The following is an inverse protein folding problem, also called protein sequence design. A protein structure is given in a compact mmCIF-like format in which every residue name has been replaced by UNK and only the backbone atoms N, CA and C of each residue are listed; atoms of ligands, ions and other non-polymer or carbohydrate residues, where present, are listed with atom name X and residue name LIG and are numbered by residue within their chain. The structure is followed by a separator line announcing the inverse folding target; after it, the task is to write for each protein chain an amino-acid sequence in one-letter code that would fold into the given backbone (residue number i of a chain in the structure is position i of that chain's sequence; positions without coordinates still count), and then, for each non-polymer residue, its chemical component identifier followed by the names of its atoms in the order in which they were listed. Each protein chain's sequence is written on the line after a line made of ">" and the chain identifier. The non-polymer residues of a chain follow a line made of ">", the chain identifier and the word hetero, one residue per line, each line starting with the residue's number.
data_IF_406102941435
#
_entry.id   IF_406102941435
#
_cell.length_a   1.000
_cell.length_b   1.000
_cell.length_c   1.000
_cell.angle_alpha   90.00
_cell.angle_beta   90.00
_cell.angle_gamma   90.00
#
_symmetry.space_group_name_H-M   'P 1'
#
loop_
_entity.id
_entity.type
_entity.pdbx_description
1 polymer ?
#
# COMPACT_ATOMS: atom_id res chain seq x y z
N UNK A 1 22.30 -21.10 -11.82
CA UNK A 1 21.25 -19.58 -11.82
C UNK A 1 21.56 -19.85 -9.95
N UNK A 2 20.90 -20.88 -9.46
CA UNK A 2 20.65 -20.91 -7.88
C UNK A 2 21.80 -20.36 -7.11
N UNK A 3 23.19 -20.67 -7.62
CA UNK A 3 24.21 -19.91 -6.81
C UNK A 3 24.37 -18.57 -7.02
N UNK A 4 23.90 -18.28 -8.10
CA UNK A 4 24.04 -16.44 -8.23
C UNK A 4 23.04 -15.90 -7.28
N UNK A 5 22.07 -16.84 -7.17
CA UNK A 5 21.34 -15.66 -6.13
C UNK A 5 21.15 -16.07 -4.84
N UNK A 6 22.27 -17.20 -4.45
CA UNK A 6 23.03 -17.44 -3.02
C UNK A 6 23.78 -16.39 -2.94
N UNK A 7 24.68 -16.10 -3.79
CA UNK A 7 25.59 -15.02 -3.44
C UNK A 7 25.17 -13.38 -3.32
N UNK A 8 24.19 -13.41 -4.20
CA UNK A 8 23.68 -12.25 -4.18
C UNK A 8 22.82 -12.02 -2.31
N UNK A 9 22.23 -12.88 -1.83
CA UNK A 9 21.34 -12.65 -0.90
C UNK A 9 22.22 -12.62 0.40
N UNK A 10 23.47 -12.98 -0.14
CA UNK A 10 24.55 -13.57 1.47
C UNK A 10 25.74 -12.46 1.39
N UNK A 11 25.61 -11.68 0.35
CA UNK A 11 26.38 -10.36 0.21
C UNK A 11 25.83 -9.30 0.81
N UNK A 12 24.59 -9.07 0.21
CA UNK A 12 23.52 -7.85 0.78
C UNK A 12 22.90 -8.18 2.01
N UNK A 13 22.69 -9.54 2.75
CA UNK A 13 22.49 -9.30 4.15
C UNK A 13 23.57 -9.47 5.06
N UNK A 14 24.58 -9.82 4.61
CA UNK A 14 25.82 -9.36 5.00
C UNK A 14 26.10 -8.22 5.36
N UNK A 15 26.01 -7.30 4.07
CA UNK A 15 26.40 -5.89 4.61
C UNK A 15 26.00 -5.21 5.42
N UNK A 16 24.65 -5.16 5.27
CA UNK A 16 23.58 -4.81 6.39
C UNK A 16 23.60 -5.24 7.52
N UNK A 17 23.91 -6.11 7.84
CA UNK A 17 23.72 -6.93 9.16
C UNK A 17 22.77 -6.71 9.76
N UNK A 18 22.77 -6.20 11.03
CA UNK A 18 21.50 -6.26 12.25
C UNK A 18 20.72 -4.61 11.86
N UNK A 19 21.35 -4.42 11.17
CA UNK A 19 20.40 -2.58 10.54
C UNK A 19 19.05 -2.62 9.92
N UNK A 20 18.93 -3.92 9.33
CA UNK A 20 17.74 -4.34 9.03
C UNK A 20 16.86 -5.18 9.65
N UNK A 21 15.71 -4.49 10.95
CA UNK A 21 15.08 -5.39 11.72
C UNK A 21 14.09 -6.12 10.88
N UNK A 22 14.04 -6.00 9.51
CA UNK A 22 13.23 -7.57 8.43
C UNK A 22 13.83 -7.18 7.42
N UNK A 23 14.07 -8.45 6.49
CA UNK A 23 13.79 -8.88 5.01
C UNK A 23 12.63 -9.10 4.36
N UNK A 24 12.42 -8.12 2.86
CA UNK A 24 11.58 -9.18 1.88
C UNK A 24 12.46 -10.13 1.80
N UNK A 25 12.39 -11.36 1.81
CA UNK A 25 12.87 -11.93 1.39
C UNK A 25 12.69 -12.76 -0.63
N UNK A 26 11.88 -12.44 0.12
CA UNK A 26 10.75 -12.92 -1.79
C UNK A 26 9.45 -11.87 -1.58
N UNK A 27 9.24 -11.34 -2.80
CA UNK A 27 8.38 -10.56 -3.12
C UNK A 27 7.61 -10.62 -4.54
N UNK A 28 6.37 -10.87 -4.38
CA UNK A 28 5.02 -11.21 -5.39
C UNK A 28 5.40 -11.93 -6.40
N UNK A 29 6.07 -13.49 -5.62
CA UNK A 29 5.85 -14.64 -6.55
C UNK A 29 4.70 -15.48 -6.70
N UNK A 30 3.80 -14.89 -5.78
CA UNK A 30 2.24 -15.40 -5.86
C UNK A 30 1.87 -14.18 -7.70
N UNK A 31 1.34 -14.58 -8.45
CA UNK A 31 0.24 -14.17 -9.82
C UNK A 31 -1.09 -14.03 -8.65
N UNK A 32 -1.87 -12.90 -9.79
CA UNK A 32 -2.86 -12.98 -9.70
C UNK A 32 -4.27 -13.73 -9.59
N UNK A 33 -3.31 -14.76 -10.80
CA UNK A 33 -4.80 -15.68 -10.81
C UNK A 33 -4.34 -17.23 -9.98
N UNK A 34 -3.22 -16.82 -8.82
CA UNK A 34 -3.12 -17.68 -7.56
C UNK A 34 -2.75 -18.74 -7.79
N UNK A 35 -1.83 -18.65 -9.45
CA UNK A 35 -0.55 -19.54 -9.38
C UNK A 35 0.61 -18.34 -9.41
N UNK A 36 1.95 -19.37 -9.34
CA UNK A 36 3.10 -18.75 -9.44
C UNK A 36 3.32 -17.60 -10.32
N UNK A 37 3.61 -16.50 -10.45
CA UNK A 37 4.22 -15.68 -11.06
C UNK A 37 4.92 -15.97 -12.13
N UNK A 38 5.11 -15.84 -13.48
CA UNK A 38 5.72 -16.04 -14.30
C UNK A 38 7.33 -15.12 -14.12
N UNK A 39 8.25 -15.59 -13.95
CA UNK A 39 9.68 -14.78 -13.49
C UNK A 39 10.78 -15.52 -14.18
N UNK A 40 11.67 -14.81 -14.53
CA UNK A 40 12.67 -15.51 -14.92
C UNK A 40 13.80 -16.51 -13.63
N UNK A 41 12.82 -16.50 -12.84
CA UNK A 41 13.83 -16.86 -11.58
C UNK A 41 12.37 -18.84 -11.80
N UNK A 42 11.27 -18.73 -11.56
CA UNK A 42 10.02 -19.68 -11.59
C UNK A 42 10.85 -20.33 -12.94
N UNK A 43 10.27 -19.69 -14.41
CA UNK A 43 10.71 -20.25 -15.63
C UNK A 43 12.06 -21.04 -15.77
N UNK A 44 12.76 -20.59 -14.79
CA UNK A 44 14.31 -21.17 -14.74
C UNK A 44 14.45 -22.21 -14.27
N UNK A 45 14.01 -22.10 -12.78
CA UNK A 45 13.91 -23.28 -11.66
C UNK A 45 12.96 -23.82 -11.29
N UNK A 46 11.92 -23.60 -11.64
CA UNK A 46 10.37 -23.67 -10.99
C UNK A 46 10.31 -23.08 -9.39
N UNK A 47 9.80 -23.77 -8.37
CA UNK A 47 9.75 -23.39 -7.24
C UNK A 47 11.24 -23.33 -6.28
N UNK A 48 12.41 -23.87 -6.51
CA UNK A 48 13.72 -24.12 -6.41
C UNK A 48 14.04 -22.24 -5.65
N UNK A 49 13.85 -21.73 -6.62
CA UNK A 49 14.80 -19.73 -5.94
C UNK A 49 14.07 -19.95 -5.30
N UNK A 50 12.80 -19.84 -4.87
CA UNK A 50 11.85 -19.43 -3.26
C UNK A 50 12.62 -20.23 -2.28
N UNK A 51 12.57 -21.64 -2.06
CA UNK A 51 13.03 -22.32 -1.38
C UNK A 51 14.77 -22.40 -0.91
N UNK A 52 15.87 -21.52 -2.06
CA UNK A 52 16.90 -21.53 -2.05
C UNK A 52 17.41 -19.95 -1.51
N UNK A 53 15.86 -18.80 -1.66
CA UNK A 53 15.96 -17.67 -1.08
C UNK A 53 16.08 -17.79 0.60
N UNK A 54 15.45 -18.69 0.61
CA UNK A 54 14.68 -18.50 2.24
C UNK A 54 15.86 -19.34 2.99
N UNK A 55 16.16 -20.49 2.54
CA UNK A 55 17.49 -21.46 2.87
C UNK A 55 18.31 -20.25 3.22
N UNK A 56 18.83 -19.87 2.04
CA UNK A 56 19.97 -18.60 1.79
C UNK A 56 20.04 -17.91 3.45
N UNK A 57 18.59 -17.15 3.14
CA UNK A 57 18.98 -15.98 3.69
C UNK A 57 18.60 -16.50 5.79
N UNK A 58 18.35 -17.78 5.66
CA UNK A 58 18.24 -18.87 7.24
C UNK A 58 19.63 -19.04 7.47
N UNK A 59 20.57 -19.31 6.93
CA UNK A 59 21.70 -19.53 6.94
C UNK A 59 22.58 -18.58 7.11
N UNK A 60 22.67 -17.30 6.48
CA UNK A 60 22.64 -15.75 7.02
C UNK A 60 22.76 -15.41 8.45
N UNK A 61 21.37 -15.52 8.25
CA UNK A 61 21.06 -14.82 9.60
C UNK A 61 21.68 -15.63 10.91
N UNK A 62 21.20 -17.51 10.80
CA UNK A 62 21.82 -17.93 11.70
C UNK A 62 23.60 -18.00 11.93
N UNK A 63 24.17 -18.19 10.78
CA UNK A 63 25.84 -17.91 10.94
C UNK A 63 26.54 -16.56 10.97
N UNK A 64 25.52 -15.38 10.89
CA UNK A 64 26.23 -14.17 11.59
C UNK A 64 25.21 -13.57 13.07
N UNK A 65 24.22 -14.58 13.83
CA UNK A 65 23.69 -14.28 14.64
C UNK A 65 22.79 -13.26 14.69
N UNK A 66 22.12 -12.99 13.26
CA UNK A 66 20.99 -11.57 12.90
C UNK A 66 20.31 -12.43 13.76
N UNK A 67 19.37 -10.75 14.27
CA UNK A 67 17.77 -10.49 14.67
C UNK A 67 17.19 -10.31 13.64
N UNK A 68 17.49 -9.93 12.50
CA UNK A 68 16.03 -9.62 11.40
C UNK A 68 14.95 -10.86 11.25
N UNK A 69 14.12 -9.91 11.20
CA UNK A 69 13.02 -11.03 10.73
C UNK A 69 13.07 -11.43 8.71
N UNK A 70 12.42 -12.52 8.80
CA UNK A 70 12.12 -12.97 7.15
C UNK A 70 10.59 -13.15 6.82
N UNK A 71 10.56 -12.24 5.95
CA UNK A 71 9.58 -12.11 5.29
C UNK A 71 9.55 -12.05 4.07
N UNK A 72 7.76 -12.94 3.58
CA UNK A 72 7.20 -13.00 1.96
C UNK A 72 6.14 -11.52 2.14
N UNK A 73 6.46 -11.10 1.12
CA UNK A 73 5.60 -9.72 0.92
C UNK A 73 4.97 -10.04 -0.29
N UNK A 74 3.47 -9.21 -0.42
CA UNK A 74 2.59 -9.65 -1.77
C UNK A 74 1.58 -8.36 -1.68
N UNK A 75 0.99 -8.36 -2.65
CA UNK A 75 -0.49 -7.54 -2.95
C UNK A 75 -1.41 -8.02 -3.21
N UNK A 76 -2.44 -7.53 -2.85
CA UNK A 76 -3.97 -7.89 -3.28
C UNK A 76 -4.18 -9.36 -2.21
N UNK A 77 -4.01 -9.36 -1.41
CA UNK A 77 -3.59 -10.35 -0.06
C UNK A 77 -4.56 -10.13 1.06
N UNK A 78 -4.61 -8.95 1.13
CA UNK A 78 -5.34 -8.45 2.43
C UNK A 78 -6.27 -9.25 2.46
N UNK A 79 -7.35 -9.49 2.11
CA UNK A 79 -8.65 -9.81 2.28
C UNK A 79 -8.59 -11.97 1.99
N UNK A 80 -9.45 -12.46 2.41
CA UNK A 80 -9.49 -13.88 2.20
C UNK A 80 -10.23 -14.48 0.80
N UNK A 81 -9.43 -14.23 0.00
CA UNK A 81 -9.04 -14.44 -1.71
C UNK A 81 -8.37 -15.97 -2.28
N UNK A 82 -8.57 -15.99 -3.21
CA UNK A 82 -8.12 -17.32 -4.11
C UNK A 82 -6.18 -16.65 -3.89
N UNK A 83 -6.03 -15.47 -4.26
CA UNK A 83 -4.70 -15.05 -4.05
C UNK A 83 -3.74 -15.41 -2.26
N UNK A 84 -4.79 -14.75 -1.69
CA UNK A 84 -4.20 -14.95 -0.07
C UNK A 84 -4.12 -16.09 0.12
N UNK A 85 -5.11 -17.06 -0.33
CA UNK A 85 -5.10 -18.69 0.20
C UNK A 85 -3.88 -19.23 -0.65
N UNK A 86 -3.57 -19.20 -2.14
CA UNK A 86 -2.30 -19.95 -2.54
C UNK A 86 -0.75 -19.15 -1.46
N UNK A 87 -0.82 -17.92 -1.55
CA UNK A 87 0.47 -16.96 -0.55
C UNK A 87 0.45 -17.90 0.96
N UNK A 88 -1.07 -18.33 1.46
CA UNK A 88 -0.86 -19.28 3.02
C UNK A 88 -0.52 -20.55 2.54
N UNK A 89 -0.80 -21.17 1.46
CA UNK A 89 -0.38 -22.65 0.90
C UNK A 89 0.81 -22.84 1.02
N UNK A 90 1.23 -21.75 0.04
CA UNK A 90 3.19 -21.63 -0.27
C UNK A 90 4.21 -21.18 0.72
N UNK A 91 3.24 -20.32 1.69
CA UNK A 91 4.17 -20.52 3.16
C UNK A 91 4.08 -21.84 4.25
N UNK A 92 2.73 -22.28 4.58
CA UNK A 92 2.62 -23.27 5.18
C UNK A 92 4.08 -24.11 4.38
N UNK A 93 3.82 -24.56 3.22
CA UNK A 93 4.50 -25.04 2.33
C UNK A 93 6.44 -25.16 2.71
N UNK A 94 6.59 -24.05 2.93
CA UNK A 94 7.89 -23.78 3.25
C UNK A 94 7.87 -24.13 4.68
N UNK A 95 7.18 -23.90 5.47
CA UNK A 95 7.38 -24.15 7.03
C UNK A 95 7.56 -25.78 7.18
N UNK A 96 6.39 -26.29 6.59
CA UNK A 96 6.58 -27.86 6.32
C UNK A 96 8.21 -28.65 5.96
N UNK A 97 8.72 -27.86 5.28
CA UNK A 97 9.87 -28.10 4.56
C UNK A 97 10.99 -27.85 5.81
N UNK A 98 10.41 -27.37 6.82
CA UNK A 98 11.67 -26.79 8.15
C UNK A 98 12.31 -25.35 7.74
N UNK A 99 11.98 -24.70 6.46
CA UNK A 99 12.35 -23.20 6.33
C UNK A 99 11.72 -22.35 6.98
N UNK A 100 12.50 -21.28 8.07
CA UNK A 100 11.99 -20.65 8.49
C UNK A 100 11.67 -19.47 7.90
N UNK A 101 10.21 -18.89 8.10
CA UNK A 101 9.57 -17.74 7.47
C UNK A 101 9.11 -17.08 8.93
N UNK A 102 9.45 -15.80 9.06
CA UNK A 102 9.05 -15.41 10.23
C UNK A 102 7.77 -14.43 9.59
N UNK A 103 7.53 -14.03 8.81
CA UNK A 103 5.90 -13.44 9.01
C UNK A 103 5.89 -12.80 7.49
N UNK A 104 4.50 -12.56 6.79
CA UNK A 104 3.93 -12.06 5.98
C UNK A 104 3.42 -10.55 5.95
N UNK A 105 4.19 -10.33 4.81
CA UNK A 105 3.95 -8.65 4.60
C UNK A 105 2.71 -8.58 3.61
N UNK A 106 1.28 -7.60 3.58
CA UNK A 106 0.93 -6.98 3.21
C UNK A 106 0.88 -5.88 2.34
N UNK A 107 1.30 -5.32 1.25
CA UNK A 107 1.25 -4.67 0.98
C UNK A 107 0.45 -3.24 0.88
N UNK A 108 -0.90 -3.88 0.76
CA UNK A 108 -1.58 -2.84 1.62
C UNK A 108 -1.97 -1.76 0.36
N UNK A 109 -2.31 -2.18 -0.93
CA UNK A 109 -1.97 -0.84 -2.03
C UNK A 109 -3.70 -0.84 -2.26
N UNK A 110 -4.64 -0.02 -2.44
CA UNK A 110 -5.73 -0.10 -2.47
C UNK A 110 -6.26 1.16 -3.23
N UNK A 111 -7.61 0.85 -3.68
CA UNK A 111 -8.51 1.69 -4.48
C UNK A 111 -9.44 2.45 -3.56
N UNK A 112 -9.81 3.57 -3.11
CA UNK A 112 -10.68 4.42 -2.65
C UNK A 112 -11.88 3.69 -1.98
N UNK A 113 -12.42 3.15 -3.03
CA UNK A 113 -14.05 2.81 -2.94
C UNK A 113 -13.98 1.41 -2.98
N UNK A 114 -12.25 0.79 -1.87
CA UNK A 114 -12.38 -0.69 -1.19
C UNK A 114 -13.24 -1.09 -0.70
N UNK A 115 -14.35 -2.24 -0.79
CA UNK A 115 -15.16 -2.33 0.23
C UNK A 115 -14.59 -3.09 1.33
N UNK A 116 -13.71 -3.56 1.50
CA UNK A 116 -12.76 -4.76 2.76
C UNK A 116 -12.95 -3.88 3.76
N UNK A 117 -13.86 -4.15 4.52
CA UNK A 117 -13.85 -4.14 6.62
C UNK A 117 -12.60 -4.25 7.06
N UNK A 118 -12.73 -3.51 8.23
CA UNK A 118 -11.57 -4.00 8.89
C UNK A 118 -11.58 -5.99 9.55
N UNK A 119 -12.65 -5.91 9.54
CA UNK A 119 -12.89 -7.19 10.22
C UNK A 119 -12.42 -8.48 8.89
N UNK A 120 -13.24 -8.04 7.57
CA UNK A 120 -12.71 -9.07 6.57
C UNK A 120 -11.12 -8.73 6.58
N UNK A 121 -10.20 -8.18 6.41
CA UNK A 121 -8.87 -7.72 6.70
C UNK A 121 -8.03 -8.54 7.88
N UNK A 122 -9.11 -8.51 9.33
CA UNK A 122 -8.13 -9.28 9.98
C UNK A 122 -8.75 -10.65 10.31
N UNK A 123 -9.64 -11.21 9.72
CA UNK A 123 -10.11 -12.46 9.51
C UNK A 123 -8.97 -13.32 8.55
N UNK A 124 -8.37 -12.78 7.31
CA UNK A 124 -7.51 -13.09 6.50
C UNK A 124 -6.00 -12.71 7.35
N UNK A 125 -5.83 -12.01 7.73
CA UNK A 125 -3.95 -11.76 8.71
C UNK A 125 -4.37 -12.97 9.81
N UNK A 126 -5.55 -13.16 10.41
CA UNK A 126 -5.44 -14.12 11.44
C UNK A 126 -4.97 -15.73 10.81
N UNK A 127 -5.32 -15.86 9.54
CA UNK A 127 -4.89 -17.58 9.04
C UNK A 127 -3.79 -17.83 8.78
N UNK A 128 -2.76 -16.61 9.00
CA UNK A 128 -1.05 -16.36 9.21
C UNK A 128 -0.86 -16.39 10.19
N UNK A 129 -1.42 -15.59 11.35
CA UNK A 129 -0.80 -15.82 12.69
C UNK A 129 -1.06 -17.14 13.08
N UNK A 130 -2.33 -18.00 12.97
CA UNK A 130 -2.57 -19.16 13.29
C UNK A 130 -1.35 -20.53 12.56
N UNK A 131 -0.12 -19.78 12.01
CA UNK A 131 0.81 -20.42 11.61
C UNK A 131 2.03 -20.03 12.47
N UNK A 132 1.52 -19.19 13.14
CA UNK A 132 2.59 -18.77 14.17
C UNK A 132 3.16 -17.53 13.63
N UNK A 133 3.07 -16.98 12.43
CA UNK A 133 3.95 -16.25 11.45
C UNK A 133 2.99 -14.53 12.12
N UNK A 134 4.37 -13.57 12.21
CA UNK A 134 4.24 -12.18 11.63
C UNK A 134 3.42 -11.82 11.04
N UNK A 135 2.62 -10.95 11.20
CA UNK A 135 2.02 -9.96 9.84
C UNK A 135 2.08 -8.31 9.74
N UNK A 136 2.13 -7.89 8.52
CA UNK A 136 2.47 -6.46 8.73
C UNK A 136 2.05 -5.88 7.33
N UNK A 137 1.72 -4.52 7.82
CA UNK A 137 1.18 -3.76 6.26
C UNK A 137 2.41 -3.10 5.77
N UNK A 138 2.78 -3.11 4.49
CA UNK A 138 4.16 -3.05 4.52
C UNK A 138 4.44 -1.94 3.10
N UNK A 139 3.61 -1.73 2.46
CA UNK A 139 3.21 -0.61 1.58
C UNK A 139 1.89 0.24 0.92
N UNK A 140 1.33 0.80 2.46
CA UNK A 140 0.16 1.54 2.38
C UNK A 140 -0.33 2.07 1.72
N UNK A 141 -0.95 2.26 0.93
CA UNK A 141 -1.80 3.37 0.08
C UNK A 141 -2.69 3.49 -0.01
N UNK A 142 -3.60 4.58 -0.50
CA UNK A 142 -4.70 4.84 -1.37
C UNK A 142 -5.53 4.96 -2.33
N UNK A 143 -5.42 4.90 -3.50
CA UNK A 143 -5.73 5.77 -4.50
C UNK A 143 -6.76 6.15 -4.84
N UNK A 144 -6.95 7.85 -5.00
CA UNK A 144 -8.46 8.76 -5.52
C UNK A 144 -8.45 8.27 -7.36
N UNK A 145 -9.59 8.46 -8.12
CA UNK A 145 -9.46 8.62 -9.54
C UNK A 145 -8.22 9.60 -10.10
N UNK A 146 -8.07 10.63 -9.59
CA UNK A 146 -6.94 11.75 -9.88
C UNK A 146 -6.36 12.34 -8.83
N UNK A 147 -5.25 13.45 -9.42
CA UNK A 147 -4.74 13.88 -8.00
C UNK A 147 -5.11 14.92 -7.70
N UNK A 148 -6.73 15.72 -7.73
CA UNK A 148 -7.44 16.33 -7.00
C UNK A 148 -8.97 15.82 -6.67
N UNK A 149 -8.46 14.77 -5.77
CA UNK A 149 -10.05 14.22 -5.59
C UNK A 149 -11.18 14.56 -4.89
N UNK A 150 -12.60 14.34 -5.30
CA UNK A 150 -13.86 15.06 -4.39
C UNK A 150 -13.48 15.09 -3.27
N UNK A 151 -14.22 15.41 -2.40
CA UNK A 151 -14.32 15.23 -0.73
C UNK A 151 -15.16 13.92 -0.57
N UNK A 152 -15.54 13.67 -1.42
CA UNK A 152 -16.44 12.28 -1.35
C UNK A 152 -15.55 10.73 -1.90
N UNK A 153 -14.32 11.19 -2.29
CA UNK A 153 -13.93 10.31 -2.41
C UNK A 153 -12.24 10.23 -1.80
N UNK A 154 -12.44 11.24 -0.73
CA UNK A 154 -11.25 11.74 0.24
C UNK A 154 -12.06 11.30 1.34
N UNK A 155 -13.38 11.30 1.77
CA UNK A 155 -13.66 10.70 2.84
C UNK A 155 -13.93 8.62 2.77
N UNK A 156 -13.64 8.50 1.20
CA UNK A 156 -13.63 6.92 0.84
C UNK A 156 -12.26 6.67 1.31
N UNK A 157 -11.44 6.99 0.66
CA UNK A 157 -9.66 6.59 0.99
C UNK A 157 -9.74 7.23 2.70
N UNK A 158 -10.41 7.90 3.18
CA UNK A 158 -9.99 7.73 4.69
C UNK A 158 -10.97 6.71 5.18
N UNK A 159 -11.85 5.95 4.59
CA UNK A 159 -12.28 5.17 5.17
C UNK A 159 -11.72 3.51 5.05
N UNK A 160 -10.95 3.34 4.30
CA UNK A 160 -10.37 2.45 3.62
C UNK A 160 -8.73 2.82 4.79
N UNK A 161 -7.91 3.57 4.74
CA UNK A 161 -7.16 3.78 5.97
C UNK A 161 -7.45 3.28 7.02
N UNK A 162 -8.37 3.97 7.76
CA UNK A 162 -9.01 3.65 8.79
C UNK A 162 -9.24 1.85 9.17
N UNK A 163 -9.82 1.29 8.15
CA UNK A 163 -10.48 0.16 8.50
C UNK A 163 -9.19 -0.78 8.16
N UNK A 164 -8.37 -0.67 7.45
CA UNK A 164 -6.79 -1.28 7.24
C UNK A 164 -6.16 -1.28 8.12
N UNK A 165 -5.94 0.32 9.13
CA UNK A 165 -5.17 0.24 10.07
C UNK A 165 -5.34 -0.30 11.61
N UNK A 166 -7.14 -0.86 11.83
CA UNK A 166 -7.91 -1.09 12.56
C UNK A 166 -7.73 -2.59 12.63
N UNK A 167 -7.84 -2.91 11.24
CA UNK A 167 -7.79 -4.58 11.06
C UNK A 167 -5.66 -4.78 12.08
N UNK A 168 -5.05 -4.06 11.45
CA UNK A 168 -3.48 -5.03 12.12
C UNK A 168 -4.03 -4.14 13.51
N UNK A 169 -4.37 -2.97 13.88
CA UNK A 169 -4.94 -3.54 15.44
C UNK A 169 -5.18 -3.89 16.38
N UNK A 170 -6.19 -4.60 15.51
CA UNK A 170 -6.59 -5.81 16.67
C UNK A 170 -6.26 -7.57 16.39
N UNK A 171 -5.47 -7.34 15.41
CA UNK A 171 -4.58 -8.72 15.42
C UNK A 171 -3.19 -8.56 16.08
N UNK A 172 -3.31 -9.10 16.97
CA UNK A 172 -2.22 -9.70 18.17
C UNK A 172 -0.66 -9.50 17.31
N UNK A 173 -0.73 -10.50 16.92
CA UNK A 173 0.65 -10.55 15.52
C UNK A 173 0.53 -9.88 14.45
N UNK A 174 -0.07 -8.51 14.19
CA UNK A 174 0.17 -7.57 13.17
C UNK A 174 1.21 -6.66 14.54
N UNK A 175 2.56 -6.43 13.24
CA UNK A 175 3.85 -5.87 13.97
C UNK A 175 4.08 -4.73 13.79
N UNK A 176 3.05 -3.98 12.93
CA UNK A 176 3.24 -2.62 12.49
C UNK A 176 2.69 -2.16 10.92
N UNK A 177 3.23 -0.90 10.41
CA UNK A 177 2.10 -0.47 9.51
C UNK A 177 2.87 0.58 8.85
N UNK A 178 3.60 0.37 7.58
CA UNK A 178 4.68 1.37 6.53
C UNK A 178 3.59 1.67 5.71
N UNK A 179 3.65 3.13 5.26
CA UNK A 179 3.13 3.63 4.27
C UNK A 179 4.03 4.09 3.10
N UNK A 180 3.86 3.59 2.04
CA UNK A 180 4.45 3.47 0.97
C UNK A 180 4.90 5.09 0.31
N UNK A 181 5.51 5.82 0.99
CA UNK A 181 5.47 7.36 0.74
C UNK A 181 4.88 8.35 1.97
N UNK A 182 4.97 9.37 2.15
CA UNK A 182 4.11 10.27 2.47
C UNK A 182 3.76 11.41 1.99
N UNK A 183 4.10 11.86 1.00
CA UNK A 183 3.83 12.97 -0.07
C UNK A 183 3.12 12.44 -1.14
N UNK A 184 1.94 13.02 -1.85
CA UNK A 184 1.40 12.52 -3.17
C UNK A 184 2.65 13.14 -4.01
N UNK A 185 3.50 14.16 -3.99
CA UNK A 185 4.36 14.33 -5.11
C UNK A 185 5.18 13.34 -5.38
N UNK A 186 5.88 12.70 -4.51
CA UNK A 186 6.95 12.09 -4.45
C UNK A 186 6.28 10.25 -4.49
N UNK A 187 5.17 9.89 -4.60
CA UNK A 187 4.58 8.55 -5.05
C UNK A 187 4.94 8.11 -6.31
N UNK A 188 4.68 6.92 -5.99
CA UNK A 188 5.05 6.10 -7.47
C UNK A 188 3.01 5.81 -8.11
N UNK A 189 2.78 6.81 -7.63
CA UNK A 189 1.18 6.80 -8.05
C UNK A 189 1.10 8.50 -7.79
N UNK A 190 2.02 9.23 -8.42
CA UNK A 190 1.32 10.75 -8.10
C UNK A 190 0.52 11.03 -8.77
N UNK A 191 -0.45 10.77 -9.68
CA UNK A 191 -1.59 11.12 -10.50
C UNK A 191 -2.48 10.54 -9.37
N UNK A 192 -2.72 10.06 -8.64
CA UNK A 192 -4.18 9.49 -7.51
C UNK A 192 -3.98 9.76 -6.14
N UNK A 193 -3.23 11.15 -5.54
CA UNK A 193 -3.19 11.83 -4.47
C UNK A 193 -3.15 10.42 -3.27
N UNK A 194 -2.71 9.33 -3.06
CA UNK A 194 -2.63 8.34 -1.96
C UNK A 194 -2.21 8.55 -0.77
N UNK A 195 -1.55 9.14 -0.56
CA UNK A 195 -0.98 9.39 0.32
C UNK A 195 -1.25 10.86 1.71
N UNK A 196 -0.91 10.74 2.31
CA UNK A 196 -1.69 11.43 3.82
C UNK A 196 -1.36 13.02 3.79
N UNK A 197 -0.33 13.51 3.19
CA UNK A 197 0.44 14.97 3.07
C UNK A 197 0.35 14.98 1.17
N UNK A 198 0.44 16.38 0.54
CA UNK A 198 0.79 17.05 -0.28
C UNK A 198 1.60 17.88 0.08
N UNK A 199 1.84 18.47 -1.24
CA UNK A 199 2.56 20.01 -1.33
C UNK A 199 2.10 20.86 -2.86
N UNK A 200 1.40 21.58 -2.11
CA UNK A 200 0.58 22.06 -3.32
C UNK A 200 1.56 23.00 -4.28
N UNK A 201 2.03 23.75 -4.14
CA UNK A 201 2.91 24.34 -4.77
C UNK A 201 4.42 23.53 -5.33
N UNK A 202 3.87 22.34 -5.02
CA UNK A 202 4.84 21.11 -6.00
C UNK A 202 5.81 20.64 -5.23
N UNK A 203 6.77 19.96 -5.65
CA UNK A 203 8.16 19.44 -5.07
C UNK A 203 8.55 20.33 -4.08
N UNK A 204 9.18 20.39 -2.99
CA UNK A 204 10.10 21.42 -1.78
C UNK A 204 9.33 22.18 -1.90
N UNK A 205 8.29 22.36 -1.78
CA UNK A 205 7.04 23.48 -1.58
C UNK A 205 6.53 22.98 0.38
N UNK A 206 5.48 23.78 0.63
CA UNK A 206 5.22 23.65 1.93
C UNK A 206 4.33 22.48 1.89
N UNK A 207 4.71 21.57 3.23
CA UNK A 207 3.88 20.06 3.16
C UNK A 207 2.59 20.82 4.00
N UNK A 208 1.21 20.00 3.04
CA UNK A 208 0.03 20.01 3.85
C UNK A 208 -0.37 18.77 3.77
N UNK A 209 -0.80 18.48 4.76
CA UNK A 209 -1.64 17.06 5.59
C UNK A 209 -3.05 16.91 5.25
N UNK A 210 -3.28 16.25 5.15
CA UNK A 210 -4.85 15.87 4.46
C UNK A 210 -5.66 14.85 5.79
N UNK A 211 -7.02 15.26 5.62
CA UNK A 211 -7.55 14.30 6.43
C UNK A 211 -8.00 12.99 6.53
N UNK A 212 -6.63 12.47 5.44
CA UNK A 212 -6.48 10.87 5.74
C UNK A 212 -5.44 10.53 6.65
N UNK A 213 -4.62 11.63 7.12
CA UNK A 213 -3.93 11.69 8.60
C UNK A 213 -4.78 11.43 9.71
N UNK A 214 -5.86 11.68 9.60
CA UNK A 214 -6.31 11.59 10.83
C UNK A 214 -7.33 11.09 10.96
N UNK A 215 -7.32 9.75 9.48
CA UNK A 215 -8.00 9.00 9.16
C UNK A 215 -7.18 7.48 10.21
N UNK A 216 -5.90 8.01 9.60
CA UNK A 216 -4.91 7.23 10.41
C UNK A 216 -4.94 6.79 11.72
N UNK A 217 -5.00 7.91 12.51
CA UNK A 217 -5.23 8.22 13.85
C UNK A 217 -6.44 7.52 14.63
N UNK A 218 -7.67 7.84 13.58
CA UNK A 218 -8.60 7.16 14.21
C UNK A 218 -8.45 5.43 14.28
N UNK A 219 -7.93 5.25 13.11
CA UNK A 219 -7.72 3.39 12.58
C UNK A 219 -7.03 2.99 14.23
N UNK A 220 -5.87 3.93 14.51
CA UNK A 220 -5.07 3.32 15.82
C UNK A 220 -6.15 3.80 17.14
N UNK A 221 -7.70 4.37 17.19
CA UNK A 221 -8.28 4.41 18.12
C UNK A 221 -8.13 5.19 18.82
N UNK A 222 -7.35 6.66 18.60
CA UNK A 222 -7.03 7.92 18.75
C UNK A 222 -8.77 8.51 19.10
N UNK A 223 -9.12 9.54 19.37
CA UNK A 223 -9.83 10.48 19.11
C UNK A 223 -9.06 11.69 18.65
N UNK A 224 -9.89 12.09 17.39
CA UNK A 224 -9.94 13.36 16.95
C UNK A 224 -9.96 14.65 17.74
N UNK A 225 -8.94 15.15 18.37
CA UNK A 225 -9.39 16.96 18.81
C UNK A 225 -9.78 17.76 17.69
N UNK A 226 -10.80 18.01 17.45
CA UNK A 226 -11.21 18.13 16.13
C UNK A 226 -10.95 19.89 15.67
N UNK A 227 -9.54 20.22 15.61
CA UNK A 227 -9.26 21.48 14.61
C UNK A 227 -9.78 21.99 13.64
N UNK A 228 -11.09 21.90 13.25
CA UNK A 228 -11.27 22.50 12.22
C UNK A 228 -10.63 23.33 11.86
N UNK A 229 -9.59 23.38 10.63
CA UNK A 229 -8.58 24.40 10.12
C UNK A 229 -9.85 25.93 9.33
N UNK A 230 -10.50 26.66 10.24
CA UNK A 230 -11.00 27.94 9.64
C UNK A 230 -10.46 28.65 8.76
N UNK A 231 -10.55 28.04 7.33
CA UNK A 231 -10.18 29.15 6.70
C UNK A 231 -10.09 30.52 6.47
N UNK A 232 -9.24 31.40 7.05
CA UNK A 232 -9.38 32.76 7.16
C UNK A 232 -9.87 33.78 6.12
N UNK A 233 -10.97 34.75 6.57
CA UNK A 233 -11.21 35.54 5.32
C UNK A 233 -10.58 36.78 4.53
N UNK A 234 -11.27 36.16 3.41
CA UNK A 234 -11.08 37.58 2.36
C UNK A 234 -12.25 38.77 2.15
N UNK A 235 -12.02 39.53 3.31
CA UNK A 235 -12.50 40.80 3.18
C UNK A 235 -13.58 41.41 2.11
N UNK A 236 -14.44 41.70 1.53
CA UNK A 236 -15.08 42.64 0.48
C UNK A 236 -16.49 43.34 1.14
N UNK A 237 -16.19 44.74 0.76
CA UNK A 237 -16.95 45.53 1.62
C UNK A 237 -18.42 45.91 0.24
N UNK A 238 -19.52 45.88 1.44
CA UNK A 238 -20.76 46.23 1.38
C UNK A 238 -21.14 47.21 0.28
N UNK A 239 -22.35 47.12 -0.41
CA UNK A 239 -22.89 48.04 -0.76
C UNK A 239 -24.27 47.41 -0.60
N UNK A 240 -25.51 47.91 -0.11
CA UNK A 240 -27.14 47.72 -0.19
C UNK A 240 -27.31 48.69 -1.32
N UNK A 241 -28.46 47.77 -1.40
CA UNK A 241 -29.54 48.46 -2.29
C UNK A 241 -30.63 47.02 -1.94
N UNK A 242 -31.93 48.04 -0.98
CA UNK A 242 -33.37 47.64 -0.91
C UNK A 242 -33.90 46.91 -2.02
N UNK A 243 -35.20 45.95 -1.32
CA UNK A 243 -35.83 45.33 -2.39
C UNK A 243 -37.35 44.74 -1.77
N UNK A 244 -37.75 45.10 -1.32
CA UNK A 244 -39.14 44.55 -0.47
C UNK A 244 -40.07 43.77 -1.85
N UNK A 245 -40.19 42.13 -0.94
CA UNK A 245 -41.36 41.61 -2.25
C UNK A 245 -41.94 39.98 -1.23
N UNK A 246 -43.01 40.22 -1.01
CA UNK A 246 -44.07 39.49 -0.37
C UNK A 246 -44.73 38.24 -1.21
N UNK A 247 -44.44 37.20 -0.22
CA UNK A 247 -45.91 35.96 -0.45
C UNK A 247 -46.20 35.02 -1.52
N UNK A 248 -45.81 33.95 -1.87
CA UNK A 248 -46.97 33.41 -1.78
C UNK A 248 -46.79 32.06 -2.13
N UNK A 249 -47.43 30.88 -1.68
CA UNK A 249 -47.75 29.40 -2.04
C UNK A 249 -48.73 28.88 -2.84
N UNK A 250 -48.19 28.02 -4.02
CA UNK A 250 -49.31 27.04 -4.16
C UNK A 250 -48.96 25.91 -4.89
N UNK A 251 -49.66 24.78 -5.16
CA UNK A 251 -49.30 23.29 -5.41
C UNK A 251 -50.57 23.65 -6.34
N UNK A 252 -49.47 22.75 -7.45
CA UNK A 252 -50.55 22.05 -8.43
C UNK A 252 -49.86 21.19 -9.32
N UNK A 253 -49.61 19.79 -9.73
CA UNK A 253 -50.70 18.89 -10.11
C UNK A 253 -50.33 18.10 -11.47
N UNK A 254 -50.07 17.17 -11.60
CA UNK A 254 -49.90 16.29 -12.93
C UNK A 254 -50.17 16.93 -14.34
N UNK A 255 -49.59 16.17 -15.23
CA UNK A 255 -49.40 14.48 -15.54
C UNK A 255 -49.08 14.46 -16.80
N UNK A 256 -47.76 13.58 -17.52
CA UNK A 256 -47.67 12.34 -18.50
C UNK A 256 -47.25 13.45 -19.55
N UNK A 257 -46.11 12.56 -21.16
CA UNK A 257 -46.61 11.33 -21.07
C UNK A 257 -44.87 10.63 -21.75
N UNK A 258 -44.37 9.67 -21.52
CA UNK A 258 -43.85 8.27 -22.41
C UNK A 258 -43.10 9.32 -23.75
N UNK A 259 -42.47 8.31 -23.94
CA UNK A 259 -42.11 7.38 -24.76
C UNK A 259 -40.64 6.35 -24.88
N UNK A 260 -41.01 5.18 -24.67
CA UNK A 260 -40.07 3.95 -24.49
C UNK A 260 -39.39 3.85 -25.72
N UNK A 261 -38.60 3.48 -26.03
CA UNK A 261 -38.21 2.13 -26.81
C UNK A 261 -36.23 1.88 -26.71
N UNK A 262 -35.83 1.26 -26.26
CA UNK A 262 -35.46 0.07 -26.37
C UNK A 262 -33.93 -0.06 -27.48
N UNK A 263 -33.06 -0.96 -26.67
CA UNK A 263 -32.46 -2.53 -27.09
C UNK A 263 -31.70 -2.26 -28.05
N UNK A 264 -30.36 -3.25 -27.64
CA UNK A 264 -29.30 -3.37 -28.08
C UNK A 264 -28.03 -4.01 -27.88
N UNK A 265 -27.68 -5.26 -28.03
CA UNK A 265 -26.27 -6.33 -27.44
C UNK A 265 -24.76 -5.98 -27.98
N UNK A 266 -24.24 -5.97 -27.11
CA UNK A 266 -22.59 -6.57 -27.80
C UNK A 266 -22.34 -7.38 -28.61
N UNK A 267 -21.10 -6.71 -28.77
CA UNK A 267 -19.95 -7.45 -29.01
C UNK A 267 -18.70 -7.37 -29.18
N UNK A 268 -17.72 -8.00 -28.83
CA UNK A 268 -16.38 -8.27 -28.93
C UNK A 268 -15.90 -7.68 -30.24
N UNK A 269 -14.27 -7.73 -30.55
CA UNK A 269 -13.97 -8.22 -31.54
C UNK A 269 -12.02 -7.77 -31.39
N UNK A 270 -11.33 -8.98 -31.04
CA UNK A 270 -9.80 -9.20 -30.85
C UNK A 270 -9.26 -8.18 -32.58
N UNK A 271 -8.38 -7.26 -31.79
CA UNK A 271 -7.34 -6.97 -33.00
C UNK A 271 -5.91 -7.47 -32.61
N UNK A 272 -5.42 -8.45 -33.27
CA UNK A 272 -3.58 -8.62 -33.36
C UNK A 272 -2.56 -7.25 -34.09
N UNK A 273 -1.55 -6.94 -33.69
CA UNK A 273 -0.48 -5.88 -34.71
C UNK A 273 0.55 -6.32 -34.04
N UNK A 274 1.54 -6.96 -34.64
CA UNK A 274 3.16 -7.54 -34.29
C UNK A 274 3.48 -5.97 -34.74
N UNK A 275 4.62 -5.56 -34.23
CA UNK A 275 5.86 -4.82 -34.23
C UNK A 275 6.88 -4.34 -33.45
N UNK A 276 8.12 -4.81 -34.37
CA UNK A 276 9.93 -4.80 -33.62
C UNK A 276 10.45 -4.07 -33.63
N UNK A 277 11.23 -3.44 -32.70
CA UNK A 277 12.45 -3.13 -32.55
C UNK A 277 12.78 -1.80 -32.86
N UNK A 278 13.01 -0.80 -31.78
CA UNK A 278 14.15 -0.23 -31.67
C UNK A 278 14.79 0.45 -30.55
N UNK A 279 16.20 0.40 -29.86
CA UNK A 279 16.33 0.96 -28.30
C UNK A 279 17.46 2.28 -29.05
N UNK A 280 17.44 3.32 -28.47
CA UNK A 280 18.60 3.54 -27.90
C UNK A 280 18.86 3.66 -26.45
N UNK A 281 20.37 3.42 -25.85
CA UNK A 281 21.00 3.65 -24.59
C UNK A 281 21.04 5.11 -24.23
N UNK A 282 20.98 5.04 -22.97
CA UNK A 282 21.63 6.24 -22.01
C UNK A 282 21.86 6.09 -21.14
N UNK A 283 23.39 6.31 -20.82
CA UNK A 283 24.37 6.06 -19.28
C UNK A 283 24.11 7.32 -18.41
N UNK A 284 23.46 7.40 -17.10
CA UNK A 284 23.94 7.49 -15.62
C UNK A 284 24.35 9.19 -15.70
N UNK A 285 24.24 9.58 -14.20
CA UNK A 285 24.48 9.03 -13.03
C UNK A 285 23.57 9.06 -12.35
N UNK A 286 23.68 8.49 -10.87
CA UNK A 286 23.23 8.68 -9.92
C UNK A 286 23.72 10.04 -9.17
N UNK A 287 22.84 10.60 -8.20
CA UNK A 287 23.33 11.54 -7.11
C UNK A 287 22.28 10.71 -5.74
N UNK A 288 23.57 10.47 -5.02
CA UNK A 288 22.98 10.57 -3.26
C UNK A 288 22.44 11.48 -2.82
N UNK A 289 21.14 11.91 -2.34
CA UNK A 289 20.97 12.28 -0.93
C UNK A 289 20.37 12.04 -0.21
N UNK A 290 20.32 11.34 0.80
CA UNK A 290 19.33 10.98 2.07
C UNK A 290 19.06 12.42 2.76
N UNK A 291 17.86 12.87 2.68
CA UNK A 291 17.85 13.82 3.11
C UNK A 291 16.50 13.20 4.50
N UNK A 292 17.25 13.33 5.32
CA UNK A 292 16.28 13.01 6.92
C UNK A 292 15.05 13.57 7.28
N UNK A 293 14.31 12.77 6.73
CA UNK A 293 12.51 13.12 7.24
C UNK A 293 12.58 13.59 9.16
N UNK A 294 11.46 14.43 9.39
CA UNK A 294 12.00 15.14 10.76
C UNK A 294 10.97 13.42 11.34
N UNK A 295 11.70 13.31 13.18
CA UNK A 295 10.82 12.13 13.41
C UNK A 295 10.37 13.55 14.56
N UNK A 296 8.69 12.96 14.70
CA UNK A 296 7.71 13.31 16.15
C UNK A 296 7.79 12.36 16.98
N UNK A 297 8.32 12.52 18.07
CA UNK A 297 8.30 12.82 19.03
C UNK A 297 6.80 12.61 19.77
N UNK A 298 5.85 11.71 20.27
CA UNK A 298 5.01 11.49 20.69
C UNK A 298 5.79 10.77 22.69
N UNK A 299 5.67 11.75 23.29
CA UNK A 299 6.31 11.44 24.73
C UNK A 299 5.95 10.05 25.30
N UNK A 300 7.14 9.10 25.61
CA UNK A 300 7.29 8.31 26.69
C UNK A 300 8.89 7.77 26.15
N UNK A 301 9.64 7.87 27.09
CA UNK A 301 11.29 7.15 27.01
C UNK A 301 11.47 6.03 26.87
N UNK A 302 11.06 5.58 25.60
CA UNK A 302 12.25 4.56 25.55
C UNK A 302 12.65 4.67 24.33
N UNK A 303 14.07 4.52 24.43
CA UNK A 303 14.77 4.71 23.58
C UNK A 303 14.75 3.41 22.32
N UNK A 304 13.76 3.90 21.32
CA UNK A 304 14.11 2.88 19.91
C UNK A 304 14.73 2.97 19.26
N UNK A 305 15.91 2.31 19.04
CA UNK A 305 17.00 2.33 17.97
C UNK A 305 16.28 2.01 16.63
N UNK A 306 15.91 3.38 15.63
CA UNK A 306 14.96 2.78 14.42
C UNK A 306 16.08 2.38 13.85
N UNK A 307 15.42 0.74 13.64
CA UNK A 307 15.86 -0.33 12.37
C UNK A 307 15.12 -0.38 11.68
N UNK A 308 15.51 -0.26 10.42
CA UNK A 308 14.87 -0.18 9.33
C UNK A 308 14.10 -1.67 8.35
N UNK A 309 12.96 -1.74 8.03
CA UNK A 309 12.71 -2.54 6.84
C UNK A 309 13.75 -2.78 6.21
N UNK A 310 13.86 -4.00 5.41
CA UNK A 310 14.66 -3.78 4.52
C UNK A 310 14.61 -4.44 3.04
N UNK A 311 13.98 -3.93 2.14
CA UNK A 311 13.65 -4.15 0.85
C UNK A 311 14.51 -5.15 -0.43
N UNK A 312 14.45 -5.64 -0.94
CA UNK A 312 14.85 -5.42 -2.08
C UNK A 312 14.32 -4.19 -3.16
N UNK A 313 15.14 -3.18 -3.28
CA UNK A 313 14.47 -2.45 -4.49
C UNK A 313 14.05 -3.19 -6.18
N UNK A 314 12.86 -3.17 -6.23
CA UNK A 314 12.58 -3.28 -7.82
C UNK A 314 13.90 -3.05 -8.99
N UNK A 315 14.54 -3.48 -9.79
CA UNK A 315 14.58 -3.16 -11.24
C UNK A 315 13.65 -2.61 -11.56
N UNK A 316 13.90 -1.22 -11.89
CA UNK A 316 12.86 -0.71 -12.74
C UNK A 316 13.48 -1.63 -14.29
N UNK A 317 12.03 -2.57 -14.78
CA UNK A 317 11.66 -3.04 -16.61
C UNK A 317 11.89 -2.14 -16.92
#
# INVERSE_FOLDING_TARGET
>A
MLKALENHITKVMTHFGNFCYAWDVANEVMGDNAQMRESFWYTTTGMEFLQTAFKTANSVKKSLGLKTKLYYNDYNTNTINAKSTAVLNMVKGLLDDGITVDGVGFQSHFGHADPATAADQAANFERFTALGLDVALTELDVTASSSSPSEEEQAQQGNVYKNTIAACKQVKRCVGVTIWGYDDNYSWLSTKAPLPWYQPGGAGSALVRKSLYDSIVEGWGGSNGSSAQTSGSATSTGSESSGTGQSTSQTTGTDSSIAQTTGGSIDQSFGSGTGTSTTPVATSPASDSATQAPVIEAGSTASAGSRAKCTGRRLRK
#
